data_IF_542505515655
#
_entry.id   IF_542505515655
#
_cell.length_a   1.000
_cell.length_b   1.000
_cell.length_c   1.000
_cell.angle_alpha   90.00
_cell.angle_beta   90.00
_cell.angle_gamma   90.00
#
_symmetry.space_group_name_H-M   'P 1'
#
loop_
_entity.id
_entity.type
_entity.pdbx_description
1 polymer ?
#
# COMPACT_ATOMS: atom_id res chain seq x y z
N UNK A 1 -23.38 -37.04 -25.17
CA UNK A 1 -24.02 -35.56 -24.84
C UNK A 1 -22.59 -34.71 -24.95
N UNK A 2 -21.65 -35.33 -25.50
CA UNK A 2 -20.21 -34.89 -24.87
C UNK A 2 -19.72 -34.02 -25.33
N UNK A 3 -20.43 -33.53 -26.88
CA UNK A 3 -19.49 -32.75 -27.92
C UNK A 3 -20.03 -31.08 -27.27
N UNK A 4 -21.08 -30.87 -26.53
CA UNK A 4 -21.24 -29.61 -26.69
C UNK A 4 -20.56 -28.88 -24.80
N UNK A 5 -20.20 -29.67 -24.13
CA UNK A 5 -18.70 -28.98 -22.78
C UNK A 5 -17.75 -28.87 -23.48
N UNK A 6 -17.45 -28.44 -25.16
CA UNK A 6 -16.02 -28.36 -25.40
C UNK A 6 -15.78 -26.76 -25.61
N UNK A 7 -16.43 -26.04 -24.85
CA UNK A 7 -16.59 -24.34 -25.17
C UNK A 7 -16.49 -23.53 -23.84
N UNK A 8 -16.69 -24.50 -22.52
CA UNK A 8 -16.54 -24.10 -21.61
C UNK A 8 -15.84 -25.00 -20.25
N UNK A 9 -15.75 -26.85 -20.97
CA UNK A 9 -15.31 -27.18 -19.83
C UNK A 9 -16.08 -27.43 -18.75
N UNK A 10 -17.14 -27.30 -18.31
CA UNK A 10 -17.36 -27.79 -16.99
C UNK A 10 -17.69 -29.34 -16.64
N UNK A 11 -16.92 -29.44 -15.60
CA UNK A 11 -17.16 -31.28 -15.11
C UNK A 11 -18.02 -30.73 -13.68
N UNK A 12 -18.93 -32.14 -13.70
CA UNK A 12 -20.02 -32.36 -12.70
C UNK A 12 -19.00 -33.15 -11.49
N UNK A 13 -19.01 -32.12 -10.26
CA UNK A 13 -18.44 -32.76 -9.54
C UNK A 13 -19.62 -33.71 -8.01
N UNK A 14 -19.05 -34.91 -8.02
CA UNK A 14 -20.37 -35.84 -7.02
C UNK A 14 -20.82 -34.76 -6.11
N UNK A 15 -21.85 -35.21 -5.87
CA UNK A 15 -23.23 -34.19 -4.79
C UNK A 15 -22.82 -34.14 -3.27
N UNK A 16 -22.23 -35.82 -3.09
CA UNK A 16 -21.70 -36.02 -1.91
C UNK A 16 -20.34 -34.61 -1.80
N UNK A 17 -19.67 -33.79 -2.72
CA UNK A 17 -18.57 -33.49 -2.81
C UNK A 17 -18.74 -31.81 -3.27
N UNK A 18 -20.11 -31.72 -3.33
CA UNK A 18 -19.74 -29.83 -3.48
C UNK A 18 -20.31 -29.44 -1.90
N UNK A 19 -19.30 -28.22 -1.94
CA UNK A 19 -19.39 -27.49 -0.86
C UNK A 19 -20.80 -26.69 -0.57
N UNK A 20 -21.86 -26.18 -0.43
CA UNK A 20 -22.55 -24.97 -0.35
C UNK A 20 -22.22 -23.90 0.55
N UNK A 21 -22.57 -22.30 0.11
CA UNK A 21 -21.50 -21.38 0.80
C UNK A 21 -22.82 -20.41 1.45
N UNK A 22 -22.88 -19.92 2.53
CA UNK A 22 -23.43 -19.14 3.50
C UNK A 22 -23.19 -17.67 2.47
N UNK A 23 -24.49 -16.89 2.14
CA UNK A 23 -24.63 -15.64 1.21
C UNK A 23 -23.49 -14.48 1.43
N UNK A 24 -23.54 -14.40 3.15
CA UNK A 24 -22.48 -13.24 3.56
C UNK A 24 -21.22 -13.71 3.75
N UNK A 25 -20.78 -15.62 3.96
CA UNK A 25 -19.82 -16.12 3.49
C UNK A 25 -18.93 -16.03 2.35
N UNK A 26 -19.70 -15.91 1.12
CA UNK A 26 -19.74 -15.69 -0.27
C UNK A 26 -19.23 -14.00 -0.66
N UNK A 27 -20.15 -13.20 0.27
CA UNK A 27 -20.21 -11.67 -0.37
C UNK A 27 -18.55 -11.45 0.20
N UNK A 28 -18.31 -11.65 1.37
CA UNK A 28 -17.14 -11.56 2.18
C UNK A 28 -15.77 -12.13 1.38
N UNK A 29 -15.71 -13.66 1.15
CA UNK A 29 -14.78 -13.92 0.19
C UNK A 29 -14.43 -13.42 -1.29
N UNK A 30 -15.57 -12.66 -1.86
CA UNK A 30 -15.38 -12.11 -2.85
C UNK A 30 -15.38 -10.34 -2.90
N UNK A 31 -15.02 -9.73 -1.48
CA UNK A 31 -14.87 -8.36 -1.71
C UNK A 31 -16.12 -7.55 -1.01
N UNK A 32 -17.52 -8.47 -1.21
CA UNK A 32 -18.54 -7.81 -1.57
C UNK A 32 -19.34 -7.34 -0.14
N UNK A 33 -19.39 -5.82 0.50
CA UNK A 33 -19.76 -5.63 1.82
C UNK A 33 -21.23 -6.28 1.71
N UNK A 34 -22.03 -7.37 2.17
CA UNK A 34 -23.13 -7.94 2.36
C UNK A 34 -23.81 -6.67 3.16
N UNK A 35 -23.34 -6.03 4.10
CA UNK A 35 -24.26 -5.28 4.63
C UNK A 35 -25.07 -4.03 4.48
N UNK A 36 -23.64 -3.60 3.70
CA UNK A 36 -24.32 -1.92 2.46
C UNK A 36 -25.61 -2.88 1.43
N UNK A 37 -25.32 -3.66 0.80
CA UNK A 37 -26.01 -4.45 -0.01
C UNK A 37 -27.73 -4.73 0.66
N UNK A 38 -27.04 -5.43 1.52
CA UNK A 38 -28.85 -6.23 2.34
C UNK A 38 -30.09 -5.30 2.11
N UNK A 39 -30.26 -4.15 2.24
CA UNK A 39 -31.64 -3.35 1.93
C UNK A 39 -32.06 -3.53 0.60
N UNK A 40 -31.13 -2.63 -0.40
CA UNK A 40 -31.28 -2.80 -1.98
C UNK A 40 -31.48 -4.25 -2.52
N UNK A 41 -30.95 -5.23 -1.48
CA UNK A 41 -30.97 -6.67 -1.80
C UNK A 41 -32.63 -7.22 -1.36
N UNK A 42 -33.31 -6.47 -0.57
CA UNK A 42 -34.43 -6.98 0.46
C UNK A 42 -35.25 -6.31 -0.58
N UNK A 43 -34.73 -4.90 -1.13
CA UNK A 43 -35.59 -4.01 -2.01
C UNK A 43 -35.97 -4.70 -3.38
N UNK A 44 -34.74 -5.34 -4.06
CA UNK A 44 -35.07 -6.44 -5.35
C UNK A 44 -35.88 -7.59 -5.22
N UNK A 45 -35.81 -8.24 -3.26
CA UNK A 45 -36.75 -9.28 -3.48
C UNK A 45 -38.72 -9.08 -3.74
N UNK A 46 -38.63 -7.75 -2.95
CA UNK A 46 -40.18 -6.93 -2.82
C UNK A 46 -40.34 -6.85 -3.86
N UNK A 47 -39.70 -5.93 -5.07
CA UNK A 47 -39.93 -5.72 -6.23
C UNK A 47 -40.42 -6.54 -7.10
N UNK A 48 -39.73 -7.95 -7.30
CA UNK A 48 -39.78 -9.38 -7.63
C UNK A 48 -40.80 -9.83 -6.82
N UNK A 49 -41.12 -9.72 -6.06
CA UNK A 49 -43.05 -10.16 -5.49
C UNK A 49 -43.54 -9.32 -6.15
N UNK A 50 -44.12 -7.69 -6.46
CA UNK A 50 -44.91 -7.09 -7.26
C UNK A 50 -44.97 -7.84 -8.58
N UNK A 51 -43.92 -7.69 -9.36
CA UNK A 51 -43.51 -8.18 -10.69
C UNK A 51 -44.29 -9.47 -11.07
N UNK A 52 -44.50 -10.12 -10.13
CA UNK A 52 -44.51 -11.97 -10.27
C UNK A 52 -45.47 -12.46 -10.86
N UNK A 53 -46.73 -11.49 -11.11
CA UNK A 53 -47.90 -11.56 -11.94
C UNK A 53 -48.06 -11.41 -12.78
N UNK A 54 -47.41 -10.63 -13.21
CA UNK A 54 -47.31 -9.95 -14.76
C UNK A 54 -46.43 -10.81 -15.59
N UNK A 55 -45.26 -11.44 -15.25
CA UNK A 55 -44.38 -12.70 -15.69
C UNK A 55 -45.30 -13.61 -15.46
N UNK A 56 -46.14 -14.03 -14.73
CA UNK A 56 -47.20 -15.15 -13.94
C UNK A 56 -46.12 -16.15 -13.64
N UNK A 57 -45.18 -15.55 -12.70
CA UNK A 57 -44.22 -16.92 -11.57
C UNK A 57 -44.27 -16.60 -10.38
N UNK A 58 -44.20 -17.90 -10.04
CA UNK A 58 -44.03 -18.07 -8.02
C UNK A 58 -43.38 -17.09 -7.94
N UNK A 59 -43.82 -15.97 -6.45
CA UNK A 59 -43.82 -15.42 -6.07
C UNK A 59 -42.34 -15.93 -4.48
N UNK A 60 -42.65 -17.12 -4.59
CA UNK A 60 -41.30 -17.81 -3.99
C UNK A 60 -39.69 -17.89 -5.05
N UNK A 61 -39.91 -17.36 -5.72
CA UNK A 61 -38.38 -17.04 -6.38
C UNK A 61 -37.90 -15.92 -5.93
N UNK A 62 -38.39 -15.32 -5.34
CA UNK A 62 -38.05 -14.14 -4.93
C UNK A 62 -36.41 -13.55 -4.30
N UNK A 63 -36.15 -14.92 -3.50
CA UNK A 63 -34.55 -14.90 -2.95
C UNK A 63 -33.75 -14.70 -4.11
N UNK A 64 -34.12 -15.45 -5.29
CA UNK A 64 -33.28 -15.24 -6.43
C UNK A 64 -32.93 -13.73 -6.81
N UNK A 65 -33.89 -12.67 -6.56
CA UNK A 65 -33.60 -11.71 -6.99
C UNK A 65 -32.97 -10.92 -6.00
N UNK A 66 -32.80 -11.29 -4.82
CA UNK A 66 -32.28 -11.20 -4.00
C UNK A 66 -30.97 -11.20 -3.36
N UNK A 67 -30.59 -12.13 -4.26
CA UNK A 67 -28.84 -13.30 -4.40
C UNK A 67 -28.49 -12.36 -5.55
N UNK A 68 -29.20 -12.18 -6.62
CA UNK A 68 -28.65 -11.33 -7.95
C UNK A 68 -28.37 -9.87 -7.08
N UNK A 69 -28.97 -9.23 -6.62
CA UNK A 69 -28.62 -7.87 -6.20
C UNK A 69 -27.23 -7.72 -5.06
N UNK A 70 -27.62 -8.89 -4.33
CA UNK A 70 -26.13 -9.16 -3.64
C UNK A 70 -24.26 -8.95 -4.31
N UNK A 71 -24.87 -10.40 -4.89
CA UNK A 71 -23.95 -10.83 -6.20
C UNK A 71 -23.66 -10.14 -7.48
N UNK A 72 -24.47 -9.18 -7.79
CA UNK A 72 -24.64 -8.19 -8.93
C UNK A 72 -22.64 -7.55 -8.73
N UNK A 73 -21.60 -8.20 -9.95
CA UNK A 73 -20.33 -7.85 -9.85
C UNK A 73 -19.12 -8.52 -9.46
N UNK A 74 -20.41 -9.44 -8.90
CA UNK A 74 -19.20 -10.43 -8.26
C UNK A 74 -18.25 -11.21 -9.42
N UNK A 75 -16.63 -10.76 -8.94
CA UNK A 75 -15.76 -11.55 -10.15
C UNK A 75 -15.74 -10.44 -11.14
N UNK A 76 -16.17 -9.16 -10.98
CA UNK A 76 -15.59 -7.98 -11.60
C UNK A 76 -14.65 -7.62 -10.91
N UNK A 77 -13.56 -8.27 -12.27
CA UNK A 77 -11.68 -8.05 -12.18
C UNK A 77 -11.09 -8.99 -11.62
N UNK A 78 -11.15 -10.27 -12.50
CA UNK A 78 -10.81 -12.03 -12.24
C UNK A 78 -9.91 -12.56 -13.58
N UNK A 79 -11.65 -12.79 -14.89
CA UNK A 79 -11.02 -13.20 -16.22
C UNK A 79 -11.77 -12.29 -17.43
N UNK A 80 -10.94 -11.30 -17.81
CA UNK A 80 -11.41 -10.44 -19.04
C UNK A 80 -11.19 -11.07 -20.23
N UNK A 81 -11.83 -12.34 -20.50
CA UNK A 81 -12.54 -13.16 -21.79
C UNK A 81 -13.66 -12.15 -21.90
N UNK A 82 -13.80 -11.17 -22.99
CA UNK A 82 -15.19 -10.29 -23.32
C UNK A 82 -16.27 -11.26 -23.80
N UNK A 83 -16.43 -12.63 -23.66
CA UNK A 83 -16.73 -13.65 -24.19
C UNK A 83 -17.96 -14.25 -23.12
N UNK A 84 -17.61 -14.19 -21.09
CA UNK A 84 -17.75 -14.42 -20.55
C UNK A 84 -18.12 -14.14 -19.39
N UNK A 85 -19.39 -14.04 -19.31
CA UNK A 85 -20.53 -13.33 -18.26
C UNK A 85 -20.03 -14.47 -16.96
N UNK A 86 -19.10 -14.17 -16.06
CA UNK A 86 -18.62 -15.07 -15.15
C UNK A 86 -19.59 -14.79 -13.73
N UNK A 87 -20.24 -13.95 -13.07
CA UNK A 87 -20.99 -14.20 -11.75
C UNK A 87 -21.58 -15.35 -11.89
N UNK A 88 -21.91 -15.79 -13.09
CA UNK A 88 -23.06 -17.13 -13.45
C UNK A 88 -21.85 -18.54 -13.02
N UNK A 89 -21.16 -17.93 -13.18
CA UNK A 89 -19.94 -18.88 -13.48
C UNK A 89 -19.19 -19.38 -11.56
N UNK A 90 -19.36 -18.17 -11.44
CA UNK A 90 -18.49 -17.95 -9.85
C UNK A 90 -19.98 -18.86 -9.19
N UNK A 91 -21.41 -18.44 -8.94
CA UNK A 91 -22.57 -19.29 -8.52
C UNK A 91 -22.33 -20.58 -8.60
N UNK A 92 -22.39 -20.98 -10.12
CA UNK A 92 -22.54 -22.46 -10.15
C UNK A 92 -20.64 -23.48 -9.83
N UNK A 93 -19.92 -22.55 -9.43
CA UNK A 93 -18.80 -22.86 -8.34
C UNK A 93 -18.79 -23.09 -6.82
N UNK A 94 -19.58 -22.00 -6.50
CA UNK A 94 -19.76 -21.83 -4.92
C UNK A 94 -21.41 -21.60 -4.60
N UNK A 95 -22.10 -22.58 -5.24
CA UNK A 95 -23.90 -22.77 -4.60
C UNK A 95 -24.01 -21.93 -3.51
N UNK A 96 -25.19 -21.27 -3.14
CA UNK A 96 -25.74 -20.60 -1.86
C UNK A 96 -26.48 -21.87 -0.86
N UNK A 97 -25.53 -22.01 0.01
CA UNK A 97 -26.82 -22.82 1.27
C UNK A 97 -28.37 -21.65 0.94
N UNK A 98 -28.83 -21.08 0.66
CA UNK A 98 -30.16 -20.66 0.75
C UNK A 98 -30.87 -21.20 -0.75
N UNK A 99 -30.46 -21.62 -1.15
CA UNK A 99 -31.34 -21.82 -2.50
C UNK A 99 -31.00 -23.50 -2.92
N UNK A 100 -31.73 -24.06 -3.33
CA UNK A 100 -31.52 -25.33 -4.06
C UNK A 100 -30.79 -25.50 -5.13
N UNK A 101 -30.36 -26.23 -5.94
CA UNK A 101 -29.24 -26.39 -7.08
C UNK A 101 -29.94 -25.84 -8.26
N UNK A 102 -31.08 -25.83 -8.22
CA UNK A 102 -31.74 -25.46 -9.66
C UNK A 102 -32.15 -23.69 -9.65
N UNK A 103 -32.00 -23.29 -7.96
CA UNK A 103 -32.49 -21.88 -7.68
C UNK A 103 -31.12 -21.01 -8.01
N UNK A 104 -29.90 -21.99 -7.78
CA UNK A 104 -28.59 -21.33 -8.06
C UNK A 104 -28.48 -21.55 -9.76
N UNK A 105 -28.82 -22.46 -10.16
CA UNK A 105 -28.71 -22.39 -11.61
C UNK A 105 -29.35 -21.20 -12.54
N UNK A 106 -30.68 -20.96 -11.72
CA UNK A 106 -31.28 -19.97 -12.28
C UNK A 106 -30.63 -18.24 -11.97
N UNK A 107 -30.12 -18.39 -10.91
CA UNK A 107 -29.51 -17.19 -10.19
C UNK A 107 -28.21 -16.74 -11.06
N UNK A 108 -27.49 -18.14 -11.54
CA UNK A 108 -26.69 -17.69 -12.39
C UNK A 108 -26.79 -17.55 -13.76
N UNK A 109 -28.24 -17.81 -14.52
CA UNK A 109 -28.58 -17.37 -15.31
C UNK A 109 -29.01 -15.81 -15.21
N UNK A 110 -29.65 -15.34 -14.09
CA UNK A 110 -30.11 -14.02 -13.90
C UNK A 110 -28.65 -13.13 -14.22
N UNK A 111 -27.52 -13.54 -13.50
CA UNK A 111 -26.40 -12.57 -13.26
C UNK A 111 -25.73 -12.44 -14.67
N UNK A 112 -25.24 -14.18 -15.36
CA UNK A 112 -24.64 -13.73 -16.99
C UNK A 112 -26.06 -12.97 -17.82
N UNK A 113 -27.32 -12.92 -17.59
CA UNK A 113 -28.29 -12.34 -18.27
C UNK A 113 -28.05 -10.49 -18.07
N UNK A 114 -27.81 -9.99 -16.83
CA UNK A 114 -27.12 -8.74 -16.32
C UNK A 114 -26.30 -8.00 -17.13
N UNK A 115 -25.11 -8.93 -17.36
CA UNK A 115 -24.17 -8.26 -17.75
C UNK A 115 -24.07 -8.40 -19.60
N UNK A 116 -24.90 -8.66 -20.44
CA UNK A 116 -24.87 -9.03 -22.03
C UNK A 116 -25.70 -7.79 -22.52
N UNK A 117 -25.24 -6.62 -22.54
CA UNK A 117 -26.48 -5.23 -23.13
C UNK A 117 -27.22 -5.41 -24.69
N UNK A 118 -26.76 -6.80 -25.44
CA UNK A 118 -27.20 -7.34 -26.46
C UNK A 118 -27.69 -8.77 -26.65
N UNK A 119 -28.54 -9.18 -25.38
CA UNK A 119 -29.47 -10.69 -25.90
C UNK A 119 -30.90 -10.57 -25.39
N UNK A 120 -31.74 -9.92 -25.58
CA UNK A 120 -33.39 -10.46 -25.33
C UNK A 120 -33.28 -11.98 -25.30
N UNK A 121 -35.08 -12.57 -24.71
CA UNK A 121 -34.89 -13.79 -24.19
C UNK A 121 -34.53 -14.91 -24.92
N UNK A 122 -34.10 -14.82 -26.26
CA UNK A 122 -33.57 -15.94 -27.16
C UNK A 122 -32.13 -16.18 -26.29
N UNK A 123 -31.47 -15.64 -25.76
CA UNK A 123 -30.28 -15.78 -25.07
C UNK A 123 -30.23 -16.56 -23.81
N UNK A 124 -31.10 -15.75 -22.87
CA UNK A 124 -31.62 -16.52 -21.70
C UNK A 124 -31.79 -17.91 -22.27
N UNK A 125 -32.71 -17.87 -22.40
CA UNK A 125 -33.60 -19.08 -23.42
C UNK A 125 -31.91 -20.40 -24.05
N UNK A 126 -31.00 -19.84 -24.78
CA UNK A 126 -30.40 -20.34 -24.82
C UNK A 126 -29.08 -21.16 -23.79
N UNK A 127 -29.17 -20.19 -22.55
CA UNK A 127 -28.13 -20.59 -21.43
C UNK A 127 -29.03 -21.98 -20.95
N UNK A 128 -30.20 -21.61 -20.10
CA UNK A 128 -31.04 -22.36 -19.57
C UNK A 128 -30.81 -23.47 -20.36
N UNK A 129 -31.18 -23.97 -21.75
CA UNK A 129 -31.10 -25.06 -23.04
C UNK A 129 -29.67 -25.58 -22.38
N UNK A 130 -28.60 -24.71 -22.39
CA UNK A 130 -27.20 -25.41 -22.25
C UNK A 130 -27.16 -26.27 -20.71
N UNK A 131 -27.53 -25.29 -19.63
CA UNK A 131 -27.85 -25.69 -18.31
C UNK A 131 -29.05 -27.28 -17.83
N UNK A 132 -29.59 -27.45 -19.41
CA UNK A 132 -30.94 -28.56 -18.95
C UNK A 132 -32.03 -28.21 -18.27
N UNK A 133 -32.09 -26.72 -17.96
CA UNK A 133 -33.42 -26.39 -17.54
C UNK A 133 -34.26 -26.48 -18.31
N UNK A 134 -35.69 -26.44 -18.03
CA UNK A 134 -36.99 -25.95 -19.00
C UNK A 134 -37.10 -24.80 -19.50
N UNK A 135 -37.48 -24.75 -20.38
CA UNK A 135 -37.47 -23.06 -21.21
C UNK A 135 -38.90 -22.18 -20.25
N UNK A 136 -39.87 -22.99 -19.24
CA UNK A 136 -40.83 -22.38 -18.41
C UNK A 136 -39.93 -21.66 -17.30
N UNK A 137 -38.80 -21.54 -16.90
CA UNK A 137 -38.13 -20.39 -16.14
C UNK A 137 -37.45 -18.99 -16.33
N UNK A 138 -37.67 -19.37 -18.29
CA UNK A 138 -37.16 -17.84 -18.88
C UNK A 138 -37.75 -16.59 -17.87
N UNK A 139 -39.09 -16.87 -17.70
CA UNK A 139 -39.65 -15.28 -17.14
C UNK A 139 -39.73 -15.52 -15.68
N UNK A 140 -39.07 -16.11 -14.57
CA UNK A 140 -38.56 -16.11 -13.59
C UNK A 140 -37.59 -15.51 -13.96
N UNK A 141 -36.30 -15.33 -14.34
CA UNK A 141 -35.18 -14.98 -15.00
C UNK A 141 -35.21 -13.24 -15.38
N UNK A 142 -35.96 -13.37 -16.12
CA UNK A 142 -36.52 -11.75 -16.77
C UNK A 142 -36.69 -11.28 -15.64
N UNK A 143 -37.87 -11.57 -14.67
CA UNK A 143 -38.59 -10.67 -13.41
C UNK A 143 -37.74 -10.62 -12.59
N UNK A 144 -36.33 -11.41 -12.73
CA UNK A 144 -35.52 -11.12 -11.75
C UNK A 144 -34.37 -10.22 -11.95
N UNK A 145 -34.01 -9.84 -13.34
CA UNK A 145 -33.50 -8.64 -13.70
C UNK A 145 -33.83 -7.73 -13.59
N UNK A 146 -34.88 -7.40 -14.03
CA UNK A 146 -36.04 -6.57 -14.02
C UNK A 146 -35.72 -5.80 -12.44
N UNK A 147 -36.14 -7.38 -11.47
CA UNK A 147 -36.31 -6.31 -10.05
C UNK A 147 -35.32 -5.66 -9.74
N UNK A 148 -33.80 -6.77 -9.91
CA UNK A 148 -32.67 -5.67 -9.60
C UNK A 148 -32.64 -4.43 -10.44
N UNK A 149 -32.53 -4.57 -11.45
CA UNK A 149 -32.45 -2.66 -12.17
C UNK A 149 -33.80 -1.88 -11.74
N UNK A 150 -34.68 -2.09 -11.30
CA UNK A 150 -35.24 -1.27 -10.70
C UNK A 150 -35.09 -0.77 -9.21
N UNK A 151 -34.35 -2.04 -8.52
CA UNK A 151 -34.15 -1.73 -6.99
C UNK A 151 -32.96 -0.63 -7.01
N UNK A 152 -31.87 -0.91 -8.31
CA UNK A 152 -30.56 -0.11 -8.20
C UNK A 152 -31.33 1.62 -8.85
N UNK A 153 -31.88 1.65 -9.47
CA UNK A 153 -32.31 2.57 -9.75
C UNK A 153 -32.99 3.44 -8.52
N UNK A 154 -33.70 3.02 -7.53
CA UNK A 154 -33.89 3.38 -6.58
C UNK A 154 -33.24 3.21 -5.34
N UNK A 155 -31.92 2.85 -5.29
CA UNK A 155 -31.26 2.98 -4.45
C UNK A 155 -30.43 4.52 -4.82
N UNK A 156 -29.90 4.60 -5.86
CA UNK A 156 -29.29 5.77 -6.42
C UNK A 156 -30.00 7.40 -6.10
N UNK A 157 -31.40 6.86 -5.50
CA UNK A 157 -31.91 8.46 -4.98
C UNK A 157 -32.15 8.53 -4.08
N UNK A 158 -31.69 7.45 -2.73
CA UNK A 158 -31.95 7.86 -1.34
C UNK A 158 -30.01 8.10 -0.77
N UNK A 159 -29.05 7.56 -1.94
CA UNK A 159 -27.58 8.23 -1.21
C UNK A 159 -27.17 9.98 -1.31
N UNK A 160 -28.18 10.67 -1.49
CA UNK A 160 -27.82 11.90 -1.29
C UNK A 160 -28.38 12.57 -0.03
N UNK A 161 -28.92 11.95 1.12
CA UNK A 161 -28.88 11.91 2.78
C UNK A 161 -28.75 11.22 3.81
N UNK A 162 -27.17 10.93 4.00
CA UNK A 162 -27.01 10.88 5.44
C UNK A 162 -25.47 10.80 5.69
N UNK A 163 -25.11 11.50 6.53
CA UNK A 163 -23.71 11.28 7.04
C UNK A 163 -23.80 10.79 8.34
N UNK A 164 -21.86 9.92 8.19
CA UNK A 164 -20.66 9.41 9.50
C UNK A 164 -21.59 8.13 9.86
N UNK A 165 -20.48 7.30 10.08
CA UNK A 165 -20.40 6.32 10.99
C UNK A 165 -18.82 5.67 10.43
N UNK A 166 -18.10 5.18 11.61
CA UNK A 166 -16.39 4.48 10.69
C UNK A 166 -17.11 2.70 11.47
N UNK A 167 -15.42 2.34 10.83
CA UNK A 167 -15.15 0.63 11.63
C UNK A 167 -15.67 -0.59 10.80
N UNK A 168 -15.66 -1.40 10.28
CA UNK A 168 -14.10 -1.76 10.03
C UNK A 168 -13.74 -3.26 9.79
N UNK A 169 -12.77 -3.16 8.57
CA UNK A 169 -12.60 -4.46 7.45
C UNK A 169 -13.12 -5.37 6.46
N UNK A 170 -12.10 -5.37 5.26
CA UNK A 170 -11.07 -6.00 4.89
C UNK A 170 -10.97 -4.85 3.82
N UNK A 171 -9.94 -3.89 3.18
CA UNK A 171 -9.81 -3.33 2.14
C UNK A 171 -8.88 -3.98 1.03
N UNK A 172 -9.19 -4.29 -0.07
CA UNK A 172 -7.91 -4.36 -1.12
C UNK A 172 -6.89 -3.99 -0.84
N UNK A 173 -5.82 -4.31 -1.58
CA UNK A 173 -4.23 -3.65 -1.12
C UNK A 173 -4.06 -2.06 -2.18
N UNK A 174 -5.03 -2.39 -2.84
CA UNK A 174 -4.60 -1.20 -4.10
C UNK A 174 -5.55 -0.30 -3.22
N UNK A 175 -6.62 -0.13 -2.57
CA UNK A 175 -7.11 0.43 -2.11
C UNK A 175 -7.04 1.32 -0.47
N UNK A 176 -5.91 0.16 0.23
CA UNK A 176 -5.51 0.18 1.40
C UNK A 176 -3.68 0.99 0.72
N UNK A 177 -3.32 1.55 -0.39
CA UNK A 177 -2.37 1.58 -0.80
C UNK A 177 -2.48 2.85 -1.04
N UNK A 178 -3.39 3.29 -1.93
CA UNK A 178 -4.21 4.54 -2.23
C UNK A 178 -4.72 5.55 -1.31
N UNK A 179 -5.82 4.90 -0.19
CA UNK A 179 -5.58 5.62 0.74
C UNK A 179 -4.05 6.25 2.16
N UNK A 180 -3.14 4.99 1.89
CA UNK A 180 -2.15 5.70 2.56
C UNK A 180 -1.01 6.72 1.59
N UNK A 181 -0.79 6.39 0.47
CA UNK A 181 -0.57 7.50 -0.26
C UNK A 181 -1.28 8.85 -0.60
N UNK A 182 -2.24 8.82 -0.98
CA UNK A 182 -3.41 9.86 -0.73
C UNK A 182 -3.40 11.06 1.45
N UNK A 183 -3.36 9.64 2.41
CA UNK A 183 -2.99 10.70 3.63
C UNK A 183 -1.99 11.09 3.64
N UNK A 184 -0.94 10.48 3.18
CA UNK A 184 0.58 10.84 3.40
C UNK A 184 1.07 11.88 2.26
N UNK A 185 0.23 11.92 1.20
CA UNK A 185 0.16 13.34 0.83
C UNK A 185 -0.64 15.06 1.36
N UNK A 186 -1.68 14.34 1.84
CA UNK A 186 -2.32 15.49 2.44
C UNK A 186 -1.36 15.92 3.50
N UNK A 187 -0.87 15.09 4.46
CA UNK A 187 0.24 15.57 5.43
C UNK A 187 1.23 16.59 5.05
N UNK A 188 1.87 16.09 3.80
CA UNK A 188 2.67 16.94 3.22
C UNK A 188 2.14 18.22 2.66
N UNK A 189 1.25 18.23 2.10
CA UNK A 189 0.59 19.40 1.81
C UNK A 189 0.57 20.42 2.50
N UNK A 190 -0.45 19.99 3.96
CA UNK A 190 -0.36 20.71 5.44
C UNK A 190 0.93 21.40 6.21
N UNK A 191 2.06 20.50 5.78
CA UNK A 191 3.51 20.60 6.55
C UNK A 191 4.40 21.56 5.18
N UNK A 192 3.60 21.64 4.19
CA UNK A 192 4.06 22.88 3.22
C UNK A 192 3.47 23.74 2.63
N UNK A 193 2.25 23.98 3.48
CA UNK A 193 1.54 25.43 3.56
C UNK A 193 2.27 26.73 3.83
N UNK A 194 2.20 27.67 2.99
CA UNK A 194 2.83 29.14 3.25
C UNK A 194 3.08 29.47 4.75
N UNK A 195 2.25 29.29 5.56
CA UNK A 195 2.45 29.25 7.46
C UNK A 195 3.47 28.63 7.63
N UNK A 196 4.32 27.34 7.46
CA UNK A 196 4.89 26.88 7.91
C UNK A 196 6.31 27.18 8.05
N UNK A 197 6.71 27.23 9.59
CA UNK A 197 8.56 27.76 10.18
C UNK A 197 9.32 26.66 9.69
N UNK A 198 9.86 27.20 8.24
CA UNK A 198 11.05 26.10 7.93
C UNK A 198 12.60 26.30 8.61
N UNK A 199 12.33 27.40 9.44
CA UNK A 199 13.48 27.14 10.34
C UNK A 199 13.76 26.60 11.39
N UNK A 200 12.46 25.54 11.80
CA UNK A 200 12.35 25.19 13.00
C UNK A 200 13.22 23.25 12.36
N UNK A 201 13.85 22.62 13.22
CA UNK A 201 14.80 21.58 12.69
C UNK A 201 13.68 20.44 13.01
N UNK A 202 12.49 20.65 13.54
CA UNK A 202 11.44 19.68 14.01
C UNK A 202 10.49 19.77 12.46
N UNK A 203 10.01 20.85 12.27
CA UNK A 203 8.78 21.07 10.95
C UNK A 203 9.98 20.27 9.88
N UNK A 204 10.75 20.94 9.89
CA UNK A 204 11.87 20.19 8.84
C UNK A 204 11.91 18.65 8.56
N UNK A 205 11.79 18.16 10.42
CA UNK A 205 11.82 16.32 10.87
C UNK A 205 10.66 15.88 9.68
N UNK A 206 9.28 16.68 10.46
CA UNK A 206 7.95 15.99 10.16
C UNK A 206 7.97 15.88 9.11
N UNK A 207 7.90 17.03 7.86
CA UNK A 207 8.32 17.43 6.15
C UNK A 207 9.21 15.98 5.83
N UNK A 208 10.20 15.70 6.20
CA UNK A 208 11.23 14.84 5.71
C UNK A 208 10.50 13.61 6.03
N UNK A 209 10.41 13.01 7.42
CA UNK A 209 9.72 11.84 7.74
C UNK A 209 7.97 11.83 6.72
N UNK A 210 7.58 12.34 6.49
CA UNK A 210 5.86 12.38 5.44
C UNK A 210 6.54 12.31 4.10
N UNK A 211 6.98 12.73 3.35
CA UNK A 211 7.88 12.62 2.30
C UNK A 211 8.54 11.22 2.12
N UNK A 212 9.63 11.07 3.16
CA UNK A 212 10.13 9.50 3.30
C UNK A 212 9.46 8.23 3.51
N UNK A 213 8.03 8.24 4.09
CA UNK A 213 6.90 7.72 4.17
C UNK A 213 6.57 7.55 3.00
N UNK A 214 6.39 8.33 2.24
CA UNK A 214 5.82 8.21 0.51
C UNK A 214 6.78 7.93 -0.40
N UNK A 215 7.65 8.09 -0.11
CA UNK A 215 9.02 7.68 -0.88
C UNK A 215 9.28 5.88 -1.04
N UNK A 216 9.50 5.95 0.26
CA UNK A 216 9.49 4.60 0.70
C UNK A 216 8.83 3.38 0.19
N UNK A 217 7.31 3.36 1.00
CA UNK A 217 5.92 2.58 0.42
C UNK A 217 6.02 2.73 -1.15
N UNK A 218 5.92 3.97 -1.86
CA UNK A 218 5.67 3.81 -2.93
C UNK A 218 6.54 2.87 -4.06
N UNK A 219 8.93 3.09 -3.23
CA UNK A 219 9.57 2.68 -3.88
C UNK A 219 9.37 0.83 -3.37
N UNK A 220 9.29 0.70 -2.73
CA UNK A 220 8.63 -0.99 -1.82
C UNK A 220 8.05 -1.28 -3.02
N UNK A 221 6.47 -0.75 -3.54
CA UNK A 221 5.47 -1.63 -3.85
C UNK A 221 5.44 -1.18 -5.35
N UNK A 222 6.79 -0.19 -6.00
CA UNK A 222 6.58 -0.11 -7.38
C UNK A 222 6.33 -1.39 -7.90
N UNK A 223 6.35 -2.58 -8.00
CA UNK A 223 6.29 -3.84 -8.78
C UNK A 223 4.69 -3.51 -9.28
N UNK A 224 3.90 -3.15 -7.96
CA UNK A 224 2.72 -3.27 -8.18
C UNK A 224 1.78 -1.67 -8.45
N UNK A 225 2.65 -0.88 -9.18
CA UNK A 225 2.06 0.34 -8.80
C UNK A 225 2.14 0.98 -10.58
N UNK A 226 1.49 1.86 -11.03
CA UNK A 226 1.25 1.63 -12.33
C UNK A 226 2.83 2.79 -12.54
N UNK A 227 3.92 2.37 -13.96
CA UNK A 227 4.85 2.74 -13.89
C UNK A 227 5.56 4.10 -13.79
N UNK A 228 4.41 5.39 -14.00
CA UNK A 228 4.45 6.79 -14.02
C UNK A 228 4.87 7.00 -12.30
N UNK A 229 4.58 5.57 -11.59
CA UNK A 229 5.62 6.45 -9.72
C UNK A 229 6.47 5.94 -10.39
N UNK A 230 6.99 5.73 -10.81
CA UNK A 230 8.32 4.88 -10.83
C UNK A 230 9.51 5.60 -11.77
N UNK A 231 8.96 6.44 -12.71
CA UNK A 231 9.50 7.18 -13.53
C UNK A 231 9.53 8.60 -13.53
N UNK A 232 8.36 9.04 -12.89
CA UNK A 232 7.98 10.49 -12.45
C UNK A 232 7.74 10.69 -10.79
N UNK A 233 6.93 10.12 -10.29
CA UNK A 233 6.78 11.12 -9.01
C UNK A 233 8.08 9.95 -8.32
N UNK A 234 8.57 8.67 -7.85
CA UNK A 234 9.56 8.27 -7.66
C UNK A 234 10.62 9.48 -7.13
N UNK A 235 11.12 10.00 -8.73
CA UNK A 235 12.37 10.69 -8.94
C UNK A 235 12.26 12.46 -7.94
N UNK A 236 11.02 12.85 -8.19
CA UNK A 236 10.82 14.10 -7.41
C UNK A 236 10.62 13.73 -6.28
N UNK A 237 9.38 12.66 -5.39
CA UNK A 237 10.27 12.59 -4.12
C UNK A 237 11.11 12.35 -3.43
N UNK A 238 12.52 11.74 -4.27
CA UNK A 238 13.70 11.57 -3.99
C UNK A 238 14.33 13.33 -3.92
N UNK A 239 13.78 13.94 -5.30
CA UNK A 239 14.93 15.54 -5.58
C UNK A 239 14.22 16.25 -4.15
N UNK A 240 13.22 16.04 -3.61
CA UNK A 240 12.42 16.99 -2.38
C UNK A 240 13.05 16.02 -1.08
N UNK A 241 13.22 14.67 -1.22
CA UNK A 241 14.03 14.18 0.12
C UNK A 241 15.52 14.58 0.35
N UNK A 242 16.39 14.84 -1.25
CA UNK A 242 17.67 15.07 -0.85
C UNK A 242 17.43 16.88 -0.45
N UNK A 243 16.91 17.53 -0.95
CA UNK A 243 16.90 19.21 -0.34
C UNK A 243 16.39 19.37 0.93
N UNK A 244 15.43 18.38 1.36
CA UNK A 244 14.79 18.57 3.08
C UNK A 244 15.97 17.47 3.86
N UNK A 245 16.28 16.60 3.18
CA UNK A 245 17.92 15.58 3.66
C UNK A 245 19.24 17.02 4.00
N UNK A 246 19.77 17.52 2.76
CA UNK A 246 20.69 18.29 3.16
C UNK A 246 20.86 19.78 3.99
N UNK A 247 19.21 20.12 4.18
CA UNK A 247 18.84 20.97 5.37
C UNK A 247 19.27 19.97 6.60
N UNK A 248 18.61 19.28 6.90
CA UNK A 248 18.58 18.23 8.24
C UNK A 248 19.92 17.38 8.40
N UNK A 249 20.67 17.17 7.52
CA UNK A 249 21.76 16.99 7.84
C UNK A 249 22.77 17.70 8.53
N UNK A 250 22.55 19.13 7.96
CA UNK A 250 23.55 20.22 9.05
C UNK A 250 22.71 20.49 10.25
N UNK A 251 21.49 20.41 10.34
CA UNK A 251 20.90 20.14 11.83
C UNK A 251 21.76 19.25 12.58
N UNK A 252 21.37 18.00 12.48
CA UNK A 252 22.18 16.86 12.78
C UNK A 252 23.26 16.76 13.38
N UNK A 253 24.25 17.58 12.30
CA UNK A 253 26.04 18.18 12.57
C UNK A 253 25.65 19.03 13.70
N UNK A 254 25.07 20.07 13.56
CA UNK A 254 24.68 20.81 14.59
C UNK A 254 24.44 20.11 16.19
N UNK A 255 23.36 19.28 16.50
CA UNK A 255 22.72 18.41 17.23
C UNK A 255 24.22 17.11 18.30
N UNK A 256 25.09 17.01 16.77
CA UNK A 256 26.38 16.05 17.25
C UNK A 256 27.25 17.13 18.23
N UNK A 257 27.21 18.63 17.71
CA UNK A 257 28.17 19.58 18.18
C UNK A 257 27.87 20.20 19.37
N UNK A 258 26.85 20.40 19.25
CA UNK A 258 26.29 20.70 21.18
C UNK A 258 26.60 19.41 21.59
N UNK A 259 26.16 18.26 21.49
CA UNK A 259 26.69 17.34 22.54
C UNK A 259 27.80 16.95 22.89
N UNK A 260 28.85 17.19 21.50
CA UNK A 260 30.19 17.31 21.92
C UNK A 260 30.72 18.39 23.37
N UNK A 261 29.97 19.58 22.81
CA UNK A 261 30.41 20.84 23.46
C UNK A 261 29.80 20.55 24.99
N UNK A 262 28.73 19.99 25.21
CA UNK A 262 27.85 19.86 26.61
C UNK A 262 28.97 18.56 27.33
N UNK A 263 29.21 17.38 26.75
CA UNK A 263 30.15 16.41 26.94
C UNK A 263 31.04 16.71 27.67
N UNK A 264 31.59 18.20 27.02
CA UNK A 264 33.15 18.59 27.19
C UNK A 264 33.01 19.85 28.47
N UNK A 265 32.09 20.57 28.83
CA UNK A 265 32.05 21.28 29.08
C UNK A 265 32.70 23.05 28.32
N UNK A 266 32.64 23.34 27.05
CA UNK A 266 32.67 23.78 26.67
C UNK A 266 31.66 24.73 25.60
N UNK A 267 32.25 25.83 26.01
CA UNK A 267 31.57 26.80 25.04
C UNK A 267 31.39 26.61 23.40
N UNK A 268 30.59 27.00 22.56
CA UNK A 268 30.08 27.37 21.59
C UNK A 268 31.33 28.00 20.65
N UNK A 269 31.94 28.89 21.18
CA UNK A 269 32.92 30.13 20.49
C UNK A 269 34.30 29.34 20.20
N UNK A 270 34.42 28.27 20.70
CA UNK A 270 35.95 27.55 20.03
C UNK A 270 35.44 26.76 18.59
N UNK A 271 34.41 27.31 17.73
CA UNK A 271 34.15 26.81 16.66
C UNK A 271 33.59 27.64 15.21
N UNK A 272 34.18 28.96 15.46
CA UNK A 272 33.97 30.56 14.66
C UNK A 272 33.66 29.85 13.49
N UNK A 273 34.51 28.91 12.62
CA UNK A 273 34.61 29.00 11.18
C UNK A 273 33.58 27.74 10.80
N UNK A 274 33.70 26.51 11.69
CA UNK A 274 32.72 25.84 11.89
C UNK A 274 30.96 26.44 11.76
N UNK A 275 30.86 26.89 12.95
CA UNK A 275 29.74 27.65 12.92
C UNK A 275 28.97 28.31 11.95
N UNK A 276 30.49 29.22 11.48
CA UNK A 276 29.97 30.24 9.81
C UNK A 276 29.80 29.48 8.91
N UNK A 277 30.41 28.23 8.63
CA UNK A 277 30.66 27.44 7.01
C UNK A 277 28.91 26.99 7.38
N UNK A 278 28.69 26.06 8.61
CA UNK A 278 27.37 25.50 9.14
C UNK A 278 25.98 26.23 8.68
N UNK A 279 26.13 27.55 9.40
CA UNK A 279 25.04 28.56 9.34
C UNK A 279 24.72 29.21 7.90
N UNK A 280 26.03 29.46 6.93
CA UNK A 280 26.29 29.77 6.00
C UNK A 280 24.81 28.70 4.63
N UNK A 281 25.65 27.71 4.96
CA UNK A 281 25.47 26.61 3.81
C UNK A 281 23.54 26.22 4.83
N UNK A 282 23.40 26.11 5.71
CA UNK A 282 22.08 25.43 6.36
C UNK A 282 21.09 27.00 5.96
N UNK A 283 21.04 28.17 5.94
CA UNK A 283 20.55 29.71 5.26
C UNK A 283 20.57 29.02 4.05
N UNK A 284 20.97 29.27 2.93
CA UNK A 284 21.39 28.11 1.63
C UNK A 284 20.87 27.66 1.24
N UNK A 285 20.24 26.41 2.21
CA UNK A 285 19.16 24.98 2.20
C UNK A 285 17.84 25.93 2.63
N UNK A 286 17.62 26.56 3.83
CA UNK A 286 16.77 27.54 3.65
C UNK A 286 15.73 27.91 2.75
N UNK A 287 16.64 29.01 2.42
CA UNK A 287 16.17 29.95 1.00
C UNK A 287 15.60 28.86 -0.25
N UNK A 288 16.13 27.77 -0.06
CA UNK A 288 16.41 27.09 -1.68
C UNK A 288 14.65 26.13 -0.71
N UNK A 289 14.43 26.19 0.33
CA UNK A 289 13.21 25.16 0.67
C UNK A 289 12.29 26.08 0.40
N UNK A 290 12.25 27.37 0.88
CA UNK A 290 10.95 28.13 0.98
C UNK A 290 10.95 28.93 0.06
N UNK A 291 12.16 28.96 -1.15
CA UNK A 291 11.70 29.14 -2.67
C UNK A 291 11.01 28.06 -3.23
N UNK A 292 11.13 27.12 -3.27
CA UNK A 292 10.56 25.70 -3.34
C UNK A 292 9.28 25.36 -3.15
N UNK A 293 9.06 25.61 -1.89
CA UNK A 293 7.73 25.23 -1.49
C UNK A 293 6.92 26.88 -1.68
N UNK A 294 7.27 27.90 -1.43
CA UNK A 294 6.62 29.15 -1.81
C UNK A 294 6.42 28.89 -3.36
N UNK A 295 6.53 27.69 -4.71
CA UNK A 295 6.68 27.98 -5.78
C UNK A 295 5.45 27.09 -6.15
N UNK A 296 4.93 27.19 -7.48
CA UNK A 296 3.96 26.15 -7.57
C UNK A 296 3.84 25.05 -8.20
N UNK A 297 5.21 24.72 -8.21
CA UNK A 297 6.25 23.34 -8.57
C UNK A 297 5.35 22.34 -7.84
N UNK A 298 5.42 22.73 -6.37
CA UNK A 298 5.60 21.10 -5.58
C UNK A 298 4.06 20.99 -5.58
N UNK A 299 2.95 22.51 -5.55
CA UNK A 299 0.84 22.04 -5.40
C UNK A 299 0.79 21.46 -6.76
N UNK A 300 1.51 21.73 -8.30
CA UNK A 300 1.36 21.55 -9.30
C UNK A 300 1.39 19.48 -9.29
N UNK A 301 2.77 19.33 -8.64
CA UNK A 301 2.92 18.04 -8.49
C UNK A 301 1.90 16.97 -7.67
N UNK A 302 1.72 17.79 -6.60
CA UNK A 302 0.88 16.87 -5.42
C UNK A 302 -0.44 17.30 -6.28
N UNK A 303 -1.26 18.01 -6.72
CA UNK A 303 -2.26 17.51 -7.46
C UNK A 303 -2.48 16.80 -8.97
N UNK A 304 -0.91 16.62 -9.21
CA UNK A 304 -1.00 15.49 -10.61
C UNK A 304 -0.92 14.11 -9.71
N UNK A 305 -0.40 13.65 -8.66
CA UNK A 305 -0.41 12.72 -7.72
C UNK A 305 -1.62 12.52 -7.38
N UNK A 306 -2.47 13.69 -7.03
CA UNK A 306 -3.87 13.09 -6.30
C UNK A 306 -5.22 12.57 -7.80
N UNK A 307 -4.53 13.26 -8.95
CA UNK A 307 -5.50 12.84 -10.38
C UNK A 307 -5.34 11.12 -10.57
N UNK A 308 -3.69 10.68 -10.17
CA UNK A 308 -3.20 9.45 -10.52
C UNK A 308 -3.79 8.98 -9.13
N UNK A 309 -4.18 9.24 -7.98
CA UNK A 309 -4.72 8.22 -7.35
C UNK A 309 -6.27 8.28 -7.30
N UNK A 310 -7.24 8.74 -7.72
CA UNK A 310 -8.15 8.48 -8.23
C UNK A 310 -9.06 8.19 -9.44
N UNK A 311 -7.29 7.81 -10.53
CA UNK A 311 -7.71 6.69 -11.27
C UNK A 311 -6.93 5.53 -10.95
N UNK A 312 -6.65 5.14 -9.47
CA UNK A 312 -6.53 3.91 -9.32
C UNK A 312 -4.78 4.00 -9.32
N UNK A 313 -3.72 3.65 -8.40
CA UNK A 313 -2.26 3.30 -8.52
C UNK A 313 -1.81 2.44 -8.64
N UNK A 314 -2.18 1.13 -8.87
CA UNK A 314 -1.45 0.09 -9.02
C UNK A 314 -2.17 -0.38 -10.62
N UNK A 315 -0.65 -1.16 -11.19
CA UNK A 315 -1.55 -1.78 -12.37
C UNK A 315 -1.71 -2.73 -12.24
N UNK A 316 -2.93 -3.03 -13.63
CA UNK A 316 -4.14 -3.89 -13.20
C UNK A 316 -3.01 -5.15 -14.00
N UNK A 317 -3.07 -6.15 -13.52
CA UNK A 317 -2.34 -7.66 -14.04
C UNK A 317 -3.25 -8.70 -14.08
N UNK A 318 -2.95 -7.96 -16.14
CA UNK A 318 -4.14 -8.83 -16.98
C UNK A 318 -3.69 -10.33 -16.90
N UNK A 319 -4.56 -11.25 -16.23
CA UNK A 319 -4.40 -12.69 -16.21
C UNK A 319 -4.75 -13.39 -17.70
N UNK A 320 -4.51 -14.73 -17.55
CA UNK A 320 -4.88 -15.22 -18.68
C UNK A 320 -6.34 -15.64 -18.76
N UNK A 321 -6.81 -14.85 -19.89
CA UNK A 321 -7.86 -15.03 -20.51
C UNK A 321 -8.33 -13.29 -19.68
N UNK A 322 -7.58 -12.65 -19.26
CA UNK A 322 -7.18 -10.74 -19.86
C UNK A 322 -7.00 -9.85 -18.11
N UNK A 323 -8.03 -10.53 -17.26
CA UNK A 323 -8.13 -9.58 -16.45
C UNK A 323 -7.18 -9.00 -15.75
N UNK A 324 -7.88 -7.82 -15.14
CA UNK A 324 -6.99 -6.71 -13.93
C UNK A 324 -7.04 -8.17 -12.65
N UNK A 325 -5.97 -8.69 -12.55
CA UNK A 325 -6.35 -9.55 -11.22
C UNK A 325 -5.90 -8.51 -10.06
N UNK A 326 -6.96 -8.65 -9.12
CA UNK A 326 -6.69 -7.65 -7.86
C UNK A 326 -5.32 -8.27 -7.39
N UNK A 327 -4.35 -7.67 -6.11
CA UNK A 327 -3.25 -7.91 -5.39
C UNK A 327 -4.04 -8.17 -4.08
N UNK A 328 -3.73 -9.58 -3.42
CA UNK A 328 -4.38 -9.75 -2.32
C UNK A 328 -2.78 -9.32 -1.14
N UNK A 329 -3.28 -8.73 0.19
CA UNK A 329 -2.58 -8.26 0.92
C UNK A 329 -1.67 -9.09 1.42
N UNK A 330 -1.94 -10.32 1.90
CA UNK A 330 -0.83 -10.97 2.07
C UNK A 330 -0.18 -11.60 1.49
N UNK A 331 -0.46 -12.23 0.39
CA UNK A 331 0.63 -12.31 -0.75
C UNK A 331 1.36 -11.27 -1.45
N UNK A 332 1.13 -9.83 -1.56
CA UNK A 332 1.80 -8.58 -1.65
C UNK A 332 3.15 -8.63 -0.31
N UNK A 333 2.39 -8.90 0.68
CA UNK A 333 3.47 -8.77 2.21
C UNK A 333 3.81 -9.77 2.10
N UNK A 334 3.56 -11.13 1.72
CA UNK A 334 5.03 -12.18 1.83
C UNK A 334 6.09 -12.10 1.12
N UNK A 335 5.76 -12.03 -0.22
CA UNK A 335 6.89 -11.55 -1.48
C UNK A 335 7.68 -10.49 -0.98
N UNK A 336 7.29 -9.15 -0.48
CA UNK A 336 8.08 -8.40 0.10
C UNK A 336 8.89 -8.15 1.20
N UNK A 337 8.16 -8.95 2.15
CA UNK A 337 9.36 -9.60 3.58
C UNK A 337 9.44 -10.39 2.84
N UNK A 338 9.82 -11.74 2.18
CA UNK A 338 10.83 -12.27 1.62
C UNK A 338 11.92 -11.20 0.70
N UNK A 339 11.27 -10.76 -0.29
CA UNK A 339 12.57 -9.54 -1.02
C UNK A 339 13.70 -9.00 -0.16
N UNK A 340 12.85 -8.47 1.12
CA UNK A 340 13.81 -7.43 2.61
C UNK A 340 14.45 -8.67 3.23
N UNK A 341 14.38 -9.33 3.63
CA UNK A 341 14.69 -10.43 3.84
C UNK A 341 16.00 -11.05 3.44
N UNK A 342 15.55 -11.59 2.29
CA UNK A 342 16.61 -12.27 1.10
C UNK A 342 18.17 -10.96 1.42
N UNK A 343 17.38 -9.90 1.14
CA UNK A 343 18.76 -8.47 1.12
C UNK A 343 19.43 -8.29 2.16
N UNK A 344 18.86 -8.66 3.17
CA UNK A 344 19.91 -8.74 4.85
C UNK A 344 20.21 -9.65 4.46
N UNK A 345 19.65 -11.30 4.63
CA UNK A 345 20.79 -12.54 4.43
C UNK A 345 22.12 -12.17 3.19
N UNK A 346 22.17 -11.52 2.30
CA UNK A 346 22.60 -11.47 1.41
C UNK A 346 24.08 -10.43 1.94
N UNK A 347 23.87 -9.93 2.50
CA UNK A 347 24.75 -8.96 3.48
C UNK A 347 25.56 -9.86 4.53
N UNK A 348 24.86 -11.12 5.03
CA UNK A 348 25.51 -11.51 6.24
C UNK A 348 26.82 -12.11 6.08
N UNK A 349 27.75 -12.87 4.78
CA UNK A 349 28.74 -12.99 5.02
C UNK A 349 30.04 -11.86 5.02
N UNK A 350 29.88 -11.08 4.20
CA UNK A 350 30.23 -9.62 4.78
C UNK A 350 30.86 -8.72 6.02
N UNK A 351 29.45 -9.67 7.51
CA UNK A 351 29.32 -9.31 8.60
C UNK A 351 30.12 -10.22 9.31
N UNK A 352 31.00 -11.54 8.71
CA UNK A 352 31.73 -12.53 9.49
C UNK A 352 32.89 -12.34 9.22
N UNK A 353 33.57 -10.99 8.55
CA UNK A 353 34.78 -10.77 8.46
C UNK A 353 35.70 -9.97 9.15
N UNK A 354 37.03 -9.79 9.23
CA UNK A 354 37.88 -9.20 10.26
C UNK A 354 37.17 -7.40 10.25
N UNK A 355 36.87 -7.33 9.16
CA UNK A 355 36.56 -5.72 9.01
C UNK A 355 34.98 -5.62 8.10
N UNK A 356 34.19 -4.86 8.44
CA UNK A 356 33.19 -4.27 7.76
C UNK A 356 33.12 -2.91 7.18
N UNK A 357 33.07 -2.99 6.11
CA UNK A 357 33.09 -1.63 5.35
C UNK A 357 32.31 -0.83 5.31
N UNK A 358 32.39 0.70 5.61
CA UNK A 358 30.58 1.27 5.72
C UNK A 358 29.86 1.39 4.77
N UNK A 359 30.18 1.11 3.32
CA UNK A 359 28.82 0.86 2.50
C UNK A 359 27.81 -0.40 2.92
N UNK A 360 28.50 -1.45 3.22
CA UNK A 360 27.74 -2.80 3.54
C UNK A 360 27.30 -2.61 4.68
N UNK A 361 27.30 -1.48 5.79
CA UNK A 361 26.55 -1.64 6.48
C UNK A 361 25.16 -0.18 6.43
N UNK A 362 25.69 0.28 5.45
CA UNK A 362 24.87 1.97 4.89
C UNK A 362 23.87 0.95 3.75
N UNK A 363 23.82 -0.20 2.69
CA UNK A 363 23.22 -1.02 2.36
C UNK A 363 22.63 -1.64 3.45
N UNK A 364 22.88 -2.50 4.20
CA UNK A 364 22.26 -3.11 5.31
C UNK A 364 21.04 -2.33 6.17
N UNK A 365 21.17 -1.15 6.20
CA UNK A 365 20.38 -0.25 6.81
C UNK A 365 19.27 0.01 6.03
N UNK A 366 19.42 0.18 4.81
CA UNK A 366 18.55 0.37 3.96
C UNK A 366 17.45 -0.79 3.44
N UNK A 367 18.09 -2.07 3.40
CA UNK A 367 17.33 -3.07 3.72
C UNK A 367 16.30 -3.05 4.76
N UNK A 368 16.94 -2.98 6.06
CA UNK A 368 16.08 -3.03 7.07
C UNK A 368 15.10 -1.92 6.78
N UNK A 369 15.43 -0.56 6.46
CA UNK A 369 14.47 0.33 6.56
C UNK A 369 13.47 -0.16 5.26
N UNK A 370 13.86 -1.08 4.65
CA UNK A 370 12.86 -1.66 3.34
C UNK A 370 11.99 -2.23 4.10
N UNK A 371 12.78 -3.57 4.93
CA UNK A 371 11.55 -4.55 5.73
C UNK A 371 10.70 -3.88 6.88
N UNK A 372 11.60 -2.78 7.23
CA UNK A 372 10.31 -2.07 8.18
C UNK A 372 8.97 -1.39 7.66
N UNK A 373 9.14 -0.52 6.74
CA UNK A 373 8.05 -0.08 5.85
C UNK A 373 7.32 -1.15 5.14
N UNK A 374 7.23 -2.32 4.81
CA UNK A 374 6.65 -3.72 4.38
C UNK A 374 5.99 -3.48 5.94
N UNK A 375 6.27 -4.35 6.70
CA UNK A 375 5.66 -4.60 7.95
C UNK A 375 5.10 -3.89 8.31
N UNK A 376 5.53 -2.23 8.35
CA UNK A 376 4.62 -0.86 9.01
C UNK A 376 3.24 -0.77 8.30
N UNK A 377 3.32 -1.11 6.70
CA UNK A 377 2.44 -1.13 6.37
C UNK A 377 0.79 -1.81 6.62
N UNK A 378 1.40 -3.43 6.60
CA UNK A 378 0.69 -4.19 6.99
C UNK A 378 0.69 -4.78 8.49
N UNK A 379 0.79 -3.98 9.45
CA UNK A 379 0.69 -3.81 10.38
C UNK A 379 -0.53 -4.63 11.43
N UNK A 380 -1.44 -4.32 10.46
CA UNK A 380 -2.69 -5.00 11.10
C UNK A 380 -3.25 -6.50 10.60
N UNK A 381 -1.90 -7.12 9.98
CA UNK A 381 -2.23 -8.13 9.86
C UNK A 381 -0.63 -9.03 9.66
N UNK A 382 -0.14 -8.66 10.94
CA UNK A 382 1.14 -9.28 11.49
C UNK A 382 1.06 -10.35 12.14
N UNK A 383 1.54 -11.99 11.85
CA UNK A 383 1.79 -12.28 12.89
C UNK A 383 2.68 -12.23 14.01
N UNK A 384 3.09 -13.26 15.01
CA UNK A 384 3.84 -12.72 16.09
C UNK A 384 5.20 -12.48 15.64
N UNK A 385 5.82 -13.82 14.71
CA UNK A 385 7.20 -13.42 13.94
C UNK A 385 7.40 -12.49 12.95
N UNK A 386 6.31 -11.81 12.33
CA UNK A 386 6.49 -10.65 11.73
C UNK A 386 6.75 -9.50 12.83
N UNK A 387 5.59 -9.50 13.27
CA UNK A 387 5.75 -8.55 14.62
C UNK A 387 7.34 -8.50 15.26
N UNK A 388 8.09 -9.26 16.03
CA UNK A 388 9.29 -9.57 16.08
C UNK A 388 10.27 -8.96 15.03
N UNK A 389 10.00 -9.47 13.76
CA UNK A 389 10.12 -8.46 12.80
C UNK A 389 11.06 -7.23 12.74
N UNK A 390 9.19 -6.29 12.66
CA UNK A 390 9.03 -4.80 12.97
C UNK A 390 10.19 -4.68 13.64
N UNK A 391 10.32 -5.13 15.31
CA UNK A 391 10.83 -4.04 16.28
C UNK A 391 12.13 -4.47 16.13
N UNK A 392 12.94 -5.78 15.30
CA UNK A 392 14.46 -5.90 15.03
C UNK A 392 14.65 -4.67 13.92
N UNK A 393 13.74 -4.49 12.72
CA UNK A 393 14.29 -4.01 11.27
C UNK A 393 14.10 -2.58 12.59
N UNK A 394 13.17 -1.79 12.83
CA UNK A 394 13.42 -0.62 13.72
C UNK A 394 14.50 -0.34 14.51
N UNK A 395 14.70 -1.37 15.53
CA UNK A 395 16.24 -1.52 16.20
C UNK A 395 17.53 -1.52 15.32
N UNK A 396 17.69 -1.85 14.36
CA UNK A 396 18.79 -2.05 13.17
C UNK A 396 18.90 -0.90 12.28
N UNK A 397 17.37 0.15 12.27
CA UNK A 397 17.42 1.44 11.51
C UNK A 397 17.99 2.24 12.73
N UNK A 398 17.54 2.31 13.63
CA UNK A 398 17.94 3.04 14.30
C UNK A 398 19.82 3.08 14.93
N UNK A 399 20.00 2.00 15.02
CA UNK A 399 21.46 1.99 15.71
C UNK A 399 22.20 2.06 13.98
N UNK A 400 22.20 1.71 13.18
CA UNK A 400 22.89 1.80 12.13
C UNK A 400 22.61 3.48 11.49
N UNK A 401 21.72 3.94 11.91
CA UNK A 401 21.14 5.95 11.73
C UNK A 401 22.27 6.35 12.24
N UNK A 402 22.26 6.07 13.79
CA UNK A 402 23.76 6.60 14.28
C UNK A 402 24.90 6.80 13.86
N UNK A 403 25.28 5.37 13.50
CA UNK A 403 26.48 5.08 13.20
C UNK A 403 26.94 5.74 11.94
N UNK A 404 26.29 5.94 10.51
CA UNK A 404 26.21 6.68 9.73
C UNK A 404 26.29 8.01 9.96
N UNK A 405 25.32 8.33 10.62
CA UNK A 405 25.63 9.66 11.26
C UNK A 405 26.78 10.51 11.37
N UNK A 406 27.27 9.88 12.65
CA UNK A 406 28.75 9.68 12.82
C UNK A 406 29.87 9.75 11.97
N UNK A 407 29.85 8.65 11.04
CA UNK A 407 30.50 8.50 9.77
C UNK A 407 30.40 9.75 8.78
N UNK A 408 29.18 10.33 8.40
CA UNK A 408 28.75 11.41 7.85
C UNK A 408 29.56 12.58 8.73
N UNK A 409 29.32 13.17 10.17
CA UNK A 409 30.21 14.18 10.98
C UNK A 409 31.73 13.89 10.41
N UNK A 410 32.17 12.63 10.97
CA UNK A 410 33.42 12.38 10.24
C UNK A 410 34.19 12.65 9.04
N UNK A 411 33.44 12.29 7.44
CA UNK A 411 33.58 13.21 6.58
C UNK A 411 33.89 14.62 6.73
N UNK A 412 32.72 15.57 7.07
CA UNK A 412 32.69 16.63 7.03
C UNK A 412 33.97 17.68 7.78
N UNK A 413 33.91 16.89 9.00
CA UNK A 413 35.28 17.47 10.29
C UNK A 413 36.70 17.47 9.21
N UNK A 414 36.91 15.86 8.84
CA UNK A 414 37.93 15.96 7.58
C UNK A 414 38.17 16.67 6.71
N UNK A 415 37.05 17.03 6.16
CA UNK A 415 36.77 17.40 4.64
C UNK A 415 36.99 19.31 5.05
N UNK A 416 37.13 19.76 6.20
CA UNK A 416 37.37 21.23 7.06
C UNK A 416 38.99 20.89 7.15
N UNK A 417 39.61 20.03 8.50
CA UNK A 417 40.60 19.76 8.49
C UNK A 417 41.38 19.96 7.22
N UNK A 418 41.40 19.14 6.41
CA UNK A 418 42.09 19.14 5.08
C UNK A 418 42.06 20.80 3.87
N UNK A 419 40.88 21.41 4.62
CA UNK A 419 41.20 22.90 3.86
C UNK A 419 41.42 23.90 4.68
N UNK A 420 42.41 23.37 5.81
CA UNK A 420 42.54 24.32 7.41
C UNK A 420 43.05 25.75 6.89
N UNK A 421 43.91 25.90 5.90
CA UNK A 421 44.93 27.48 5.32
C UNK A 421 43.60 28.15 4.02
N UNK A 422 43.01 27.00 3.50
CA UNK A 422 42.07 27.89 2.85
C UNK A 422 40.88 29.08 3.65
N UNK A 423 40.55 28.39 4.33
CA UNK A 423 39.47 28.42 5.24
C UNK A 423 39.99 29.53 6.88
N UNK A 424 41.57 29.34 6.47
CA UNK A 424 41.86 30.85 7.78
C UNK A 424 41.86 29.65 8.99
N UNK A 425 41.56 28.51 9.66
CA UNK A 425 40.80 28.09 10.79
C UNK A 425 42.50 28.84 12.15
N UNK A 426 42.07 28.98 12.83
CA UNK A 426 42.95 29.30 14.31
C UNK A 426 43.74 28.05 14.88
N UNK A 427 44.89 28.23 15.37
CA UNK A 427 45.16 26.83 15.93
C UNK A 427 44.03 26.26 17.00
N UNK A 428 43.36 27.07 17.78
CA UNK A 428 42.50 26.55 18.85
C UNK A 428 41.43 25.90 18.19
N UNK A 429 40.67 25.89 17.12
CA UNK A 429 39.61 25.41 16.87
C UNK A 429 40.31 24.40 16.08
N UNK A 430 41.56 24.27 15.02
CA UNK A 430 41.89 23.55 14.60
C UNK A 430 42.11 22.08 15.54
N UNK A 431 42.36 22.18 16.84
CA UNK A 431 42.67 21.50 18.03
C UNK A 431 41.25 21.19 18.91
N UNK A 432 40.37 21.76 18.49
CA UNK A 432 38.91 21.55 19.20
C UNK A 432 38.52 20.71 17.91
N UNK A 433 38.73 20.63 16.90
CA UNK A 433 37.77 20.26 15.67
C UNK A 433 38.18 18.38 15.56
N UNK A 434 39.83 18.51 15.94
CA UNK A 434 40.70 16.68 16.10
C UNK A 434 39.97 16.37 17.91
N UNK A 435 39.94 16.94 18.75
CA UNK A 435 39.27 16.85 19.86
C UNK A 435 37.77 16.43 19.45
N UNK A 436 37.13 16.53 18.41
CA UNK A 436 35.73 16.73 17.81
C UNK A 436 35.51 15.32 16.80
N UNK A 437 36.88 15.02 16.18
CA UNK A 437 36.95 14.01 15.44
C UNK A 437 37.35 12.69 16.25
N UNK A 438 37.72 12.64 17.27
CA UNK A 438 38.06 11.47 17.79
C UNK A 438 36.94 11.47 19.24
N UNK A 439 36.16 12.47 19.26
CA UNK A 439 34.93 11.83 20.60
C UNK A 439 33.97 10.87 19.11
N UNK A 440 34.02 11.75 17.88
CA UNK A 440 32.70 11.42 17.21
C UNK A 440 33.27 9.71 16.32
N UNK A 441 34.86 9.17 16.50
CA UNK A 441 34.95 8.04 16.32
C UNK A 441 34.78 7.38 17.26
N UNK A 442 34.82 7.65 18.71
CA UNK A 442 34.37 6.27 20.12
C UNK A 442 32.98 6.51 19.88
N UNK A 443 32.06 7.47 19.36
CA UNK A 443 30.98 7.25 19.37
C UNK A 443 30.15 6.53 18.39
N UNK A 444 31.11 6.30 17.06
CA UNK A 444 30.71 5.43 15.95
C UNK A 444 31.30 4.39 15.95
N UNK A 445 32.30 4.15 16.91
CA UNK A 445 32.76 2.47 17.37
C UNK A 445 31.91 1.83 18.32
N UNK A 446 30.82 3.16 19.38
CA UNK A 446 30.18 2.32 20.27
C UNK A 446 28.79 1.74 19.63
N UNK A 447 28.53 2.99 18.92
CA UNK A 447 27.27 1.77 17.95
C UNK A 447 27.56 0.98 17.42
N UNK A 448 28.90 0.84 16.30
CA UNK A 448 29.33 -0.54 15.96
C UNK A 448 29.32 -1.58 17.02
N UNK A 449 29.71 -1.41 18.20
CA UNK A 449 29.84 -2.75 18.64
C UNK A 449 28.07 -3.04 18.99
N UNK A 450 27.15 -1.82 19.79
CA UNK A 450 26.08 -2.33 19.55
C UNK A 450 24.82 -2.96 18.30
N UNK A 451 25.48 -2.09 17.05
CA UNK A 451 25.02 -3.11 16.33
C UNK A 451 25.36 -4.69 16.41
N UNK A 452 26.50 -4.77 16.39
CA UNK A 452 27.24 -6.48 16.90
C UNK A 452 26.56 -6.88 17.63
N UNK A 453 26.72 -6.67 18.90
CA UNK A 453 25.80 -7.60 19.80
C UNK A 453 24.43 -7.66 19.28
N UNK A 454 23.64 -6.38 18.55
CA UNK A 454 22.26 -6.86 18.37
C UNK A 454 22.27 -7.95 16.98
N UNK A 455 22.88 -7.73 16.12
CA UNK A 455 23.41 -8.59 15.01
C UNK A 455 23.79 -9.71 15.28
N UNK A 456 24.68 -10.52 16.35
CA UNK A 456 24.79 -11.40 16.54
C UNK A 456 23.50 -12.22 17.55
N UNK A 457 22.98 -11.50 18.29
CA UNK A 457 21.33 -12.09 18.92
C UNK A 457 20.42 -12.44 17.85
N UNK A 458 20.22 -11.93 16.69
CA UNK A 458 19.65 -11.48 15.54
C UNK A 458 19.91 -12.96 14.56
N UNK A 459 20.71 -13.12 14.53
CA UNK A 459 21.71 -14.44 13.60
C UNK A 459 21.37 -15.74 14.72
N UNK A 460 20.92 -15.74 15.74
CA UNK A 460 21.18 -17.14 16.57
C UNK A 460 19.55 -17.10 16.22
N UNK A 461 19.15 -16.20 16.30
CA UNK A 461 16.94 -16.74 16.28
C UNK A 461 17.01 -17.09 14.55
N UNK A 462 17.75 -16.41 14.48
CA UNK A 462 16.87 -16.13 12.16
C UNK A 462 17.91 -17.65 11.65
N UNK A 463 18.85 -18.39 12.14
CA UNK A 463 19.53 -19.12 11.13
C UNK A 463 19.59 -20.97 12.08
N UNK A 464 18.57 -20.63 13.09
CA UNK A 464 19.10 -21.83 14.02
C UNK A 464 17.60 -22.49 13.71
#
# INVERSE_FOLDING_TARGET
MDKIIAKRNYMRNPREKVRHWGAKELCSSFGINYDTKKENARLAALIFQAVSEDYQVPRSYAPIASRAFLLKGVGEGILEDSFLALEGDIVLTHPLKSLSDKENILLAAVLTGMRADAVGGAGIKEYLKKMQVSKKYVPVVEAAIESVQLAEKQAIHSERECSGGQNGGSSSFSVQLELYVSKQLDIIRQLTEKTSDYGDPEVIHDIRVAFRKLYSVTGVFTRYMKPQWSSCYQPELNRNLKQLGALRDLDILNQKQIYFLEKKGIGPEVFPVWNKIIGERREGCLRAIEQHFSSDEFPKLAAAMEEEIKQGICTPVLCRGKEACLFFPEEVKEECVRRAVMKIKAQKNWMEGLLVPEPVLHKLRLSFKELRYVLDFFRQILDKEEAEMLEAATLFQEVLGDLHDESVLLQEIRKLCKKSERYQLDPEERTYLKKFEHFSEKERNRHFALFEKHWEAYGKKTYS
#
